data_IF_634354328038
#
_entry.id   IF_634354328038
#
_cell.length_a   1.000
_cell.length_b   1.000
_cell.length_c   1.000
_cell.angle_alpha   90.00
_cell.angle_beta   90.00
_cell.angle_gamma   90.00
#
_symmetry.space_group_name_H-M   'P 1'
#
loop_
_entity.id
_entity.type
_entity.pdbx_description
1 polymer ?
#
# COMPACT_ATOMS: atom_id res chain seq x y z
N UNK A 1 15.59 -11.93 -1.59
CA UNK A 1 14.15 -11.52 -1.63
C UNK A 1 13.96 -10.69 -0.41
N UNK A 2 13.57 -9.57 -0.71
CA UNK A 2 13.83 -8.39 0.76
C UNK A 2 12.03 -9.02 1.31
N UNK A 3 12.08 -9.79 2.39
CA UNK A 3 10.31 -10.12 3.19
C UNK A 3 10.38 -9.05 4.09
N UNK A 4 10.68 -7.94 4.24
CA UNK A 4 10.99 -6.82 4.83
C UNK A 4 10.18 -5.42 4.52
N UNK A 5 9.34 -5.55 3.37
CA UNK A 5 9.40 -3.76 2.55
C UNK A 5 9.19 -2.80 3.47
N UNK A 6 9.40 -2.06 2.73
CA UNK A 6 9.52 0.03 3.29
C UNK A 6 10.09 0.07 4.74
N UNK A 7 11.36 -0.89 5.07
CA UNK A 7 12.22 -1.05 5.96
C UNK A 7 13.58 0.34 5.97
N UNK A 8 14.08 0.78 6.75
CA UNK A 8 15.16 1.55 7.03
C UNK A 8 16.30 0.96 7.93
N UNK A 9 17.34 0.44 7.21
CA UNK A 9 18.74 -0.05 8.12
C UNK A 9 19.60 1.46 8.52
N UNK A 10 20.18 1.11 9.83
CA UNK A 10 20.87 1.94 10.39
C UNK A 10 21.88 1.55 11.05
N UNK A 11 22.83 1.83 10.66
CA UNK A 11 24.63 1.36 11.20
C UNK A 11 24.72 2.42 12.72
N UNK A 12 24.57 1.46 13.65
CA UNK A 12 25.16 2.37 15.28
C UNK A 12 25.89 1.34 15.71
N UNK A 13 27.19 1.51 16.24
CA UNK A 13 28.33 1.19 16.68
C UNK A 13 28.48 -0.98 16.58
N UNK A 14 28.77 -0.51 15.53
CA UNK A 14 29.31 -0.91 14.02
C UNK A 14 27.76 -2.42 14.33
N UNK A 15 26.82 -1.77 14.57
CA UNK A 15 26.01 -2.91 14.86
C UNK A 15 24.63 -2.49 13.70
N UNK A 16 24.09 -3.40 12.79
CA UNK A 16 23.11 -2.84 11.91
C UNK A 16 21.32 -3.00 12.38
N UNK A 17 20.66 -2.26 12.91
CA UNK A 17 19.35 -2.45 13.15
C UNK A 17 18.64 -1.81 12.25
N UNK A 18 17.12 -2.54 12.10
CA UNK A 18 16.66 -2.55 11.09
C UNK A 18 15.04 -2.27 11.50
N UNK A 19 14.41 -1.63 10.96
CA UNK A 19 13.29 -0.89 11.31
C UNK A 19 12.14 -0.98 10.05
N UNK A 20 11.05 -2.37 10.76
CA UNK A 20 10.28 -2.96 9.72
C UNK A 20 9.18 -2.03 9.14
N UNK A 21 8.76 -1.71 7.82
CA UNK A 21 7.78 -0.77 7.75
C UNK A 21 7.69 0.65 7.49
N UNK A 22 9.08 1.05 8.64
CA UNK A 22 8.86 2.44 8.35
C UNK A 22 8.67 3.45 7.61
N UNK A 23 8.92 3.41 6.52
CA UNK A 23 8.85 4.36 5.41
C UNK A 23 7.14 4.15 4.79
N UNK A 24 6.27 2.91 5.26
CA UNK A 24 5.04 3.40 4.96
C UNK A 24 4.54 4.87 5.53
N UNK A 25 4.87 5.16 6.26
CA UNK A 25 4.15 6.55 7.06
C UNK A 25 5.02 7.66 6.66
N UNK A 26 5.98 7.70 5.41
CA UNK A 26 7.19 8.70 5.42
C UNK A 26 6.53 9.35 4.24
N UNK A 27 6.67 11.25 4.28
CA UNK A 27 6.28 12.12 3.07
C UNK A 27 6.84 11.58 1.92
N UNK A 28 8.22 11.61 2.08
CA UNK A 28 8.94 10.99 0.91
C UNK A 28 9.00 9.46 0.42
N UNK A 29 8.10 8.69 0.78
CA UNK A 29 7.76 7.38 0.33
C UNK A 29 6.21 7.68 -0.77
N UNK A 30 5.32 8.73 -0.08
CA UNK A 30 4.05 8.86 -1.15
C UNK A 30 4.34 10.02 -1.81
N UNK A 31 5.16 10.97 -1.72
CA UNK A 31 5.95 12.05 -2.77
C UNK A 31 6.89 10.81 -4.02
N UNK A 32 7.15 10.07 -3.38
CA UNK A 32 8.21 9.36 -4.59
C UNK A 32 6.99 8.62 -5.07
N UNK A 33 5.93 8.12 -4.85
CA UNK A 33 5.34 7.82 -5.27
C UNK A 33 4.10 7.88 -6.36
N UNK A 34 3.50 9.58 -5.69
CA UNK A 34 3.10 10.25 -7.18
C UNK A 34 3.72 10.96 -7.88
N UNK A 35 5.14 10.99 -7.71
CA UNK A 35 6.05 11.52 -8.47
C UNK A 35 6.33 10.73 -10.05
N UNK A 36 5.80 9.33 -9.94
CA UNK A 36 6.12 8.73 -10.79
C UNK A 36 5.11 8.67 -11.71
N UNK A 37 3.97 8.92 -11.99
CA UNK A 37 2.60 9.07 -13.00
C UNK A 37 2.92 10.91 -13.47
N UNK A 38 3.42 11.56 -12.53
CA UNK A 38 3.31 13.32 -13.45
C UNK A 38 4.24 13.18 -13.81
N UNK A 39 5.21 12.25 -13.91
CA UNK A 39 6.46 12.06 -14.58
C UNK A 39 6.31 11.61 -16.25
N UNK A 40 5.50 10.23 -16.03
CA UNK A 40 5.41 9.70 -17.26
C UNK A 40 4.63 10.60 -18.40
N UNK A 41 5.89 11.16 -19.08
CA UNK A 41 5.39 11.94 -20.35
C UNK A 41 5.56 11.21 -21.73
N UNK A 42 5.47 10.12 -21.98
CA UNK A 42 4.94 9.21 -23.40
C UNK A 42 3.93 9.63 -23.68
N UNK A 43 4.49 10.14 -24.93
CA UNK A 43 3.53 11.07 -26.01
C UNK A 43 2.86 10.24 -27.06
N UNK A 44 3.83 8.66 -27.40
CA UNK A 44 2.84 7.70 -28.16
C UNK A 44 1.74 7.54 -27.96
N UNK A 45 0.57 7.22 -28.73
CA UNK A 45 -0.86 6.89 -29.01
C UNK A 45 -0.91 5.72 -28.00
N UNK A 46 0.16 4.38 -28.64
CA UNK A 46 0.42 3.02 -28.30
C UNK A 46 1.26 3.48 -27.21
N UNK A 47 1.13 3.06 -25.82
CA UNK A 47 2.19 2.64 -24.86
C UNK A 47 2.21 1.31 -24.60
N UNK A 48 3.75 0.97 -25.08
CA UNK A 48 3.81 -0.51 -25.16
C UNK A 48 4.01 -1.03 -23.90
N UNK A 49 4.89 0.14 -23.36
CA UNK A 49 5.49 -0.29 -22.02
C UNK A 49 3.79 -0.06 -20.85
N UNK A 50 3.34 -1.32 -20.09
CA UNK A 50 2.66 -1.15 -19.35
C UNK A 50 3.06 -1.23 -18.03
N UNK A 51 2.55 -0.57 -16.80
CA UNK A 51 2.66 0.46 -15.63
C UNK A 51 1.68 0.24 -15.04
N UNK A 52 1.97 0.03 -13.83
CA UNK A 52 1.29 -0.05 -12.91
C UNK A 52 2.03 0.89 -11.50
N UNK A 53 1.27 2.36 -11.00
CA UNK A 53 1.61 2.80 -10.67
C UNK A 53 1.31 2.86 -8.58
N UNK A 54 0.74 1.68 -8.33
CA UNK A 54 -0.18 1.87 -7.60
C UNK A 54 0.80 1.30 -6.74
N UNK A 55 0.95 2.17 -5.48
CA UNK A 55 2.10 1.72 -4.00
C UNK A 55 1.86 0.57 -3.35
N UNK A 56 0.48 0.59 -3.30
CA UNK A 56 -0.09 -0.78 -2.62
C UNK A 56 -0.44 -1.79 -3.61
N UNK A 57 -0.23 -2.99 -4.11
CA UNK A 57 -0.76 -3.67 -4.88
C UNK A 57 -0.78 -5.09 -4.23
N UNK A 58 -1.25 -6.49 -5.22
CA UNK A 58 -1.08 -7.77 -4.40
C UNK A 58 0.58 -7.80 -4.36
N UNK A 59 1.49 -7.52 -4.95
CA UNK A 59 2.88 -8.14 -5.01
C UNK A 59 3.56 -7.06 -3.31
N UNK A 60 2.82 -5.71 -3.33
CA UNK A 60 3.48 -5.64 -1.96
C UNK A 60 3.01 -5.78 -0.71
N UNK A 61 1.67 -6.07 -1.14
CA UNK A 61 0.75 -6.29 -0.31
C UNK A 61 1.60 -7.96 0.68
N UNK A 62 1.48 -8.69 -0.52
CA UNK A 62 1.92 -10.00 -0.53
C UNK A 62 3.36 -10.26 0.30
N UNK A 63 4.15 -9.49 0.48
CA UNK A 63 5.51 -8.96 1.13
C UNK A 63 5.58 -8.41 2.33
N UNK A 64 3.89 -7.85 3.09
CA UNK A 64 4.07 -7.32 3.97
C UNK A 64 3.34 -8.58 4.63
N UNK A 65 2.46 -9.32 4.15
CA UNK A 65 2.05 -10.54 5.00
C UNK A 65 3.13 -11.43 5.46
N UNK A 66 4.15 -11.33 4.64
CA UNK A 66 5.12 -12.39 4.51
C UNK A 66 6.06 -11.88 6.00
N UNK A 67 6.42 -10.00 5.60
CA UNK A 67 7.21 -9.56 6.47
C UNK A 67 6.28 -9.75 8.10
N UNK A 68 5.10 -9.47 8.24
CA UNK A 68 4.01 -9.43 9.09
C UNK A 68 4.33 -11.20 9.81
N UNK A 69 4.32 -11.82 8.96
CA UNK A 69 4.35 -13.21 9.45
C UNK A 69 5.89 -13.21 10.04
N UNK A 70 6.78 -13.16 9.63
CA UNK A 70 8.33 -12.90 10.24
C UNK A 70 8.13 -12.36 11.59
N UNK A 71 7.75 -11.10 11.60
CA UNK A 71 7.88 -10.37 12.71
C UNK A 71 7.27 -11.08 14.16
N UNK A 72 5.92 -11.83 13.66
CA UNK A 72 5.06 -12.36 14.71
C UNK A 72 5.84 -13.89 15.09
N UNK A 73 6.50 -14.57 14.29
CA UNK A 73 7.17 -15.29 14.80
C UNK A 73 8.73 -15.13 15.56
N UNK A 74 9.49 -14.02 15.30
CA UNK A 74 10.29 -13.60 15.93
C UNK A 74 9.99 -13.07 17.12
N UNK A 75 8.88 -12.64 17.68
CA UNK A 75 8.53 -12.14 18.57
C UNK A 75 8.12 -13.58 19.66
N UNK A 76 7.18 -14.34 19.14
CA UNK A 76 7.02 -15.60 19.38
C UNK A 76 8.11 -16.46 19.73
N UNK A 77 8.90 -16.63 19.45
CA UNK A 77 10.20 -17.91 19.81
C UNK A 77 11.16 -17.21 20.21
N UNK A 78 11.30 -16.17 20.40
CA UNK A 78 12.10 -15.17 21.50
C UNK A 78 11.54 -14.81 22.48
N UNK A 79 10.30 -14.76 22.97
CA UNK A 79 9.26 -14.08 23.88
C UNK A 79 9.34 -12.59 24.34
N UNK A 80 8.14 -12.12 24.33
CA UNK A 80 7.71 -10.62 24.43
C UNK A 80 8.60 -9.55 25.17
N UNK A 81 9.58 -10.37 25.93
CA UNK A 81 10.37 -9.45 27.57
C UNK A 81 11.59 -9.52 26.08
N UNK A 82 11.98 -9.92 25.60
CA UNK A 82 13.37 -9.55 24.58
C UNK A 82 13.27 -8.47 24.40
N UNK A 83 14.31 -7.80 24.41
CA UNK A 83 14.62 -5.90 23.89
C UNK A 83 14.61 -5.98 22.56
N UNK A 84 15.88 -7.05 22.08
CA UNK A 84 16.39 -6.85 20.97
C UNK A 84 15.95 -8.40 20.11
N UNK A 85 15.41 -8.30 19.04
CA UNK A 85 15.25 -9.72 18.18
C UNK A 85 16.90 -9.60 17.21
N UNK A 86 16.89 -11.00 17.08
CA UNK A 86 18.29 -10.98 15.86
C UNK A 86 17.08 -11.68 14.77
N UNK A 87 17.46 -10.81 13.34
CA UNK A 87 17.37 -11.72 12.23
C UNK A 87 18.14 -11.28 10.92
N UNK A 88 18.33 -12.66 10.35
CA UNK A 88 19.59 -12.31 9.89
C UNK A 88 20.91 -11.60 10.20
N UNK A 89 21.46 -10.91 9.53
CA UNK A 89 22.85 -9.99 9.99
C UNK A 89 22.23 -8.62 10.46
N UNK A 90 21.06 -8.22 11.41
CA UNK A 90 20.50 -7.44 11.57
C UNK A 90 19.58 -7.63 13.01
N UNK A 91 19.61 -6.78 13.82
CA UNK A 91 19.20 -6.15 15.05
C UNK A 91 18.12 -5.77 14.95
N UNK A 92 16.80 -6.26 15.60
CA UNK A 92 15.39 -5.05 15.81
C UNK A 92 14.71 -5.25 17.23
N UNK A 93 14.89 -3.64 17.45
CA UNK A 93 14.31 -3.23 18.86
C UNK A 93 12.90 -3.74 19.40
N UNK A 94 12.48 -4.33 20.40
CA UNK A 94 11.00 -4.57 20.41
C UNK A 94 10.14 -3.49 19.87
N UNK A 95 10.31 -2.68 19.70
CA UNK A 95 9.42 -1.17 19.94
C UNK A 95 9.48 -1.37 18.30
N UNK A 96 10.76 -1.25 17.63
CA UNK A 96 10.50 -1.62 16.26
C UNK A 96 9.79 -2.51 15.47
N UNK A 97 9.65 -3.58 16.42
CA UNK A 97 9.06 -4.90 15.65
C UNK A 97 7.46 -4.75 16.07
N UNK A 98 7.34 -3.92 16.96
CA UNK A 98 5.73 -3.92 17.03
C UNK A 98 5.31 -2.63 16.51
N UNK A 99 5.86 -1.60 16.07
CA UNK A 99 5.60 -0.94 15.06
C UNK A 99 5.49 -1.38 14.04
N UNK A 100 6.74 -2.40 13.64
CA UNK A 100 6.97 -3.10 12.31
C UNK A 100 5.37 -4.20 11.65
N UNK A 101 4.88 -4.56 13.11
CA UNK A 101 3.73 -5.35 12.66
C UNK A 101 2.42 -4.28 12.40
N UNK A 102 2.42 -3.31 13.01
CA UNK A 102 1.38 -2.53 13.46
C UNK A 102 0.92 -1.73 11.95
N UNK A 103 2.74 -1.10 11.56
CA UNK A 103 2.53 -0.71 9.60
C UNK A 103 1.94 -1.71 8.98
N UNK A 104 2.57 -2.78 8.85
CA UNK A 104 1.70 -3.56 7.89
C UNK A 104 0.68 -4.25 7.95
N UNK A 105 0.22 -4.34 9.21
CA UNK A 105 -1.15 -4.63 9.49
C UNK A 105 -2.34 -3.49 9.22
N UNK A 106 -1.96 -2.07 9.30
CA UNK A 106 -2.33 -0.66 8.72
C UNK A 106 -2.38 -1.04 7.16
N UNK A 107 -1.65 -1.12 6.75
CA UNK A 107 -1.60 -1.04 5.16
C UNK A 107 -2.37 -2.17 4.60
N UNK A 108 -1.94 -3.58 4.92
CA UNK A 108 -2.83 -4.84 4.62
C UNK A 108 -4.67 -4.17 4.61
N UNK A 109 -4.88 -4.14 6.26
CA UNK A 109 -6.13 -3.21 5.99
C UNK A 109 -6.56 -2.40 5.08
N UNK A 110 -5.53 -1.34 5.08
CA UNK A 110 -6.21 -0.31 4.34
C UNK A 110 -6.15 -0.49 2.77
N UNK A 111 -5.41 -1.55 2.33
CA UNK A 111 -5.69 -1.93 0.89
C UNK A 111 -6.59 -2.81 0.43
N UNK A 112 -6.87 -3.98 1.65
CA UNK A 112 -8.30 -5.04 1.63
C UNK A 112 -9.35 -4.39 1.80
N UNK A 113 -9.43 -3.17 2.07
CA UNK A 113 -10.88 -2.84 2.74
C UNK A 113 -10.84 -1.42 1.52
N UNK A 114 -10.04 -1.47 0.91
CA UNK A 114 -10.08 -0.47 -0.53
C UNK A 114 -10.62 -1.39 -1.06
N UNK A 115 -10.05 -2.66 -1.73
CA UNK A 115 -10.52 -3.42 -2.63
C UNK A 115 -12.00 -3.61 -2.46
N UNK A 116 -12.64 -4.06 -1.18
CA UNK A 116 -13.87 -3.94 -0.75
C UNK A 116 -15.17 -2.98 -1.37
N UNK A 117 -14.34 -1.75 -0.66
CA UNK A 117 -15.39 -0.78 -1.09
C UNK A 117 -15.31 -0.78 -2.70
N UNK A 118 -14.19 -0.32 -3.46
CA UNK A 118 -14.02 -0.58 -4.37
C UNK A 118 -15.31 -1.54 -5.73
N UNK A 119 -15.30 -2.65 -4.73
CA UNK A 119 -15.95 -3.32 -5.24
C UNK A 119 -17.41 -3.14 -4.90
N UNK A 120 -17.67 -2.62 -3.90
CA UNK A 120 -19.30 -2.33 -3.45
C UNK A 120 -19.73 -0.97 -4.32
N UNK A 121 -18.64 -0.19 -4.83
CA UNK A 121 -19.21 1.35 -4.70
C UNK A 121 -20.34 1.11 -5.65
N UNK A 122 -20.94 2.66 -5.71
CA UNK A 122 -22.15 3.00 -6.86
C UNK A 122 -23.38 1.52 -7.05
N UNK A 123 -23.18 0.87 -6.19
CA UNK A 123 -24.22 -0.02 -6.47
C UNK A 123 -25.11 -0.15 -5.62
N UNK A 124 -26.52 -0.21 -5.38
CA UNK A 124 -27.40 -0.39 -4.40
C UNK A 124 -27.88 -1.73 -4.43
N UNK A 125 -27.91 -2.36 -3.32
CA UNK A 125 -28.23 -3.81 -2.92
C UNK A 125 -29.65 -4.06 -2.12
N UNK A 126 -30.36 -4.47 -2.83
CA UNK A 126 -31.44 -4.92 -1.64
C UNK A 126 -31.85 -6.29 -0.94
N UNK A 127 -30.76 -6.86 -0.55
CA UNK A 127 -30.06 -7.97 0.06
C UNK A 127 -28.73 -8.25 0.41
N UNK A 128 -28.86 -9.10 1.80
CA UNK A 128 -26.91 -9.33 1.91
C UNK A 128 -26.21 -10.93 0.48
N UNK A 129 -27.68 -11.20 0.21
CA UNK A 129 -27.38 -12.32 -1.15
C UNK A 129 -26.76 -11.47 -2.26
N UNK A 130 -27.30 -10.23 -2.15
CA UNK A 130 -27.13 -9.46 -3.57
C UNK A 130 -25.14 -8.74 -3.46
N UNK A 131 -25.29 -8.41 -2.07
CA UNK A 131 -23.83 -7.98 -1.82
C UNK A 131 -22.79 -9.12 -2.15
N UNK A 132 -22.97 -10.64 -1.24
CA UNK A 132 -22.42 -11.68 -1.48
C UNK A 132 -22.23 -11.99 -2.89
N UNK A 133 -23.30 -11.86 -3.76
CA UNK A 133 -22.84 -12.31 -5.02
C UNK A 133 -21.99 -11.00 -6.26
N UNK A 134 -22.04 -9.85 -5.82
CA UNK A 134 -21.09 -9.29 -5.77
C UNK A 134 -19.65 -9.24 -5.55
N UNK A 135 -19.13 -9.49 -4.41
CA UNK A 135 -18.38 -10.20 -3.84
C UNK A 135 -17.52 -11.27 -4.33
N UNK A 136 -18.48 -12.32 -5.32
CA UNK A 136 -17.80 -13.38 -5.77
C UNK A 136 -16.85 -12.85 -7.26
N UNK A 137 -15.49 -13.40 -6.96
CA UNK A 137 -14.61 -13.08 -8.42
C UNK A 137 -15.33 -13.44 -9.51
N UNK A 138 -14.99 -12.61 -10.47
CA UNK A 138 -15.85 -13.27 -12.14
C UNK A 138 -14.40 -14.16 -12.45
N UNK A 139 -13.38 -13.97 -11.86
CA UNK A 139 -12.91 -14.90 -12.60
C UNK A 139 -11.32 -15.73 -11.60
N UNK A 140 -10.98 -16.76 -12.08
CA UNK A 140 -9.85 -17.51 -11.45
C UNK A 140 -8.70 -17.27 -11.75
N UNK A 141 -8.46 -16.12 -12.35
CA UNK A 141 -7.15 -15.52 -12.38
C UNK A 141 -6.44 -14.08 -11.47
N UNK A 142 -5.68 -14.20 -10.95
CA UNK A 142 -5.36 -13.85 -10.16
C UNK A 142 -4.71 -14.33 -8.91
N UNK A 143 -5.00 -15.66 -8.59
CA UNK A 143 -5.13 -16.51 -7.41
C UNK A 143 -3.02 -16.32 -7.43
N UNK A 144 -2.76 -16.66 -6.21
CA UNK A 144 -1.24 -16.64 -5.93
C UNK A 144 -0.08 -15.87 -6.03
N UNK A 145 0.99 -16.34 -6.16
CA UNK A 145 2.11 -15.19 -6.14
C UNK A 145 1.93 -13.85 -6.99
N UNK A 146 2.17 -12.99 -6.82
CA UNK A 146 2.52 -12.08 -8.26
C UNK A 146 3.94 -11.20 -8.38
N UNK A 147 4.17 -10.71 -9.41
CA UNK A 147 5.02 -10.65 -9.73
C UNK A 147 5.45 -8.82 -10.65
N UNK A 148 6.22 -8.33 -10.04
CA UNK A 148 6.73 -6.57 -11.09
C UNK A 148 7.82 -7.15 -11.94
N UNK A 149 7.06 -6.86 -13.25
CA UNK A 149 8.25 -6.98 -14.45
C UNK A 149 8.15 -6.05 -15.58
N UNK A 150 9.25 -4.66 -14.84
CA UNK A 150 9.51 -3.65 -15.31
C UNK A 150 7.99 -2.51 -15.21
N UNK A 151 7.49 -2.17 -14.46
CA UNK A 151 6.66 -2.22 -13.67
C UNK A 151 4.88 -2.69 -14.30
N UNK A 152 4.70 -3.41 -14.70
CA UNK A 152 3.37 -4.45 -14.67
C UNK A 152 3.43 -5.28 -13.73
N UNK A 153 2.50 -5.00 -12.92
CA UNK A 153 2.18 -5.82 -11.83
C UNK A 153 1.57 -7.05 -12.24
N UNK A 154 1.70 -8.33 -12.02
CA UNK A 154 0.96 -9.48 -13.05
C UNK A 154 0.58 -10.44 -11.88
N UNK A 155 -0.27 -11.60 -12.54
CA UNK A 155 -0.38 -12.85 -11.05
C UNK A 155 0.95 -13.97 -12.61
N UNK A 156 1.66 -14.32 -11.51
CA UNK A 156 3.16 -15.30 -11.93
C UNK A 156 2.38 -16.74 -12.69
N UNK A 157 0.74 -16.80 -12.47
CA UNK A 157 0.57 -17.79 -13.73
C UNK A 157 0.20 -17.56 -14.91
N UNK A 158 0.07 -16.19 -15.27
CA UNK A 158 -0.04 -15.85 -16.22
C UNK A 158 0.97 -15.47 -17.01
N UNK A 159 2.58 -14.49 -16.28
CA UNK A 159 3.43 -14.86 -17.12
C UNK A 159 4.27 -16.37 -17.09
N UNK A 160 3.74 -17.15 -16.89
CA UNK A 160 4.08 -18.85 -16.56
C UNK A 160 3.54 -19.31 -18.02
N UNK A 161 2.27 -18.65 -18.06
CA UNK A 161 1.71 -18.92 -19.22
C UNK A 161 2.03 -18.38 -20.44
N UNK A 162 2.53 -17.02 -20.62
CA UNK A 162 3.41 -16.37 -21.47
C UNK A 162 4.49 -16.81 -21.74
N UNK A 163 5.31 -17.12 -20.81
CA UNK A 163 6.38 -17.83 -20.93
C UNK A 163 6.39 -19.35 -21.70
N UNK A 164 5.71 -20.40 -21.67
CA UNK A 164 5.26 -21.30 -21.87
C UNK A 164 4.50 -21.15 -23.14
N UNK A 165 4.02 -20.24 -23.56
CA UNK A 165 3.28 -20.22 -25.20
C UNK A 165 4.52 -19.57 -25.98
N UNK A 166 5.75 -19.14 -25.46
CA UNK A 166 7.16 -18.21 -26.00
C UNK A 166 7.60 -20.01 -26.70
N UNK A 167 7.99 -20.75 -25.69
CA UNK A 167 8.62 -21.85 -25.50
C UNK A 167 8.11 -22.92 -26.26
N UNK A 168 6.88 -23.45 -26.55
CA UNK A 168 6.20 -23.87 -27.30
C UNK A 168 5.90 -23.61 -28.89
N UNK A 169 5.90 -22.41 -28.91
CA UNK A 169 5.93 -21.48 -30.22
C UNK A 169 4.56 -21.53 -30.51
N UNK A 170 3.67 -21.21 -29.59
CA UNK A 170 2.55 -20.82 -29.96
C UNK A 170 2.24 -19.51 -30.30
N UNK A 171 2.90 -18.76 -29.25
CA UNK A 171 3.24 -17.21 -29.65
C UNK A 171 4.34 -16.76 -29.71
N UNK A 172 4.59 -16.94 -31.36
CA UNK A 172 5.13 -16.27 -31.95
C UNK A 172 5.78 -15.25 -32.82
N UNK A 173 4.90 -14.17 -32.99
CA UNK A 173 4.79 -12.87 -33.18
C UNK A 173 5.28 -12.11 -31.74
N UNK A 174 5.75 -10.73 -31.97
CA UNK A 174 5.90 -9.90 -31.29
C UNK A 174 4.42 -9.25 -30.76
N UNK A 175 3.74 -8.99 -31.59
CA UNK A 175 2.27 -8.46 -31.90
C UNK A 175 1.47 -9.09 -30.57
N UNK A 176 2.17 -10.38 -30.66
CA UNK A 176 0.89 -11.82 -30.06
C UNK A 176 1.46 -11.46 -28.08
N UNK A 177 2.88 -11.59 -28.45
CA UNK A 177 3.42 -11.52 -26.79
C UNK A 177 2.91 -9.68 -26.43
N UNK A 178 2.95 -9.02 -26.90
CA UNK A 178 2.73 -7.34 -26.83
C UNK A 178 1.13 -6.84 -26.32
N UNK A 179 -0.05 -7.81 -27.40
CA UNK A 179 -1.56 -8.12 -27.16
C UNK A 179 -1.82 -9.26 -25.47
N UNK A 180 -0.86 -10.32 -25.14
CA UNK A 180 -1.45 -10.60 -23.74
C UNK A 180 -0.91 -9.82 -23.40
N UNK A 181 0.29 -9.28 -22.97
CA UNK A 181 1.07 -8.18 -22.33
C UNK A 181 -0.16 -7.36 -21.81
N UNK A 182 -0.67 -6.65 -22.60
CA UNK A 182 -1.45 -5.75 -22.61
C UNK A 182 -3.07 -6.06 -22.07
N UNK A 183 -3.73 -7.22 -22.53
CA UNK A 183 -4.53 -7.91 -22.06
C UNK A 183 -4.26 -8.25 -20.18
N UNK A 184 -3.36 -8.49 -19.49
CA UNK A 184 -2.97 -8.26 -18.35
C UNK A 184 -3.13 -7.32 -17.31
N UNK A 185 -2.69 -6.05 -18.06
CA UNK A 185 -2.71 -4.75 -17.94
C UNK A 185 -4.11 -4.13 -17.37
N UNK A 186 -4.66 -4.64 -18.56
CA UNK A 186 -6.23 -4.04 -18.87
C UNK A 186 -7.43 -4.49 -17.94
N UNK A 187 -6.71 -5.86 -17.51
CA UNK A 187 -7.70 -6.74 -16.51
C UNK A 187 -6.78 -6.77 -15.16
N UNK A 188 -6.29 -5.93 -14.46
CA UNK A 188 -5.55 -5.78 -13.17
C UNK A 188 -6.59 -5.69 -12.34
N UNK A 189 -7.59 -4.85 -12.53
CA UNK A 189 -8.40 -5.14 -10.87
C UNK A 189 -9.34 -6.18 -10.69
N UNK A 190 -9.53 -7.34 -12.44
CA UNK A 190 -10.39 -8.46 -11.93
C UNK A 190 -9.52 -9.32 -11.22
N UNK A 191 -7.87 -9.32 -11.65
CA UNK A 191 -7.12 -9.93 -11.04
C UNK A 191 -6.70 -9.98 -9.78
N UNK A 192 -6.94 -8.55 -9.33
CA UNK A 192 -6.34 -8.15 -8.38
C UNK A 192 -7.29 -8.31 -7.19
N UNK A 193 -8.79 -8.15 -7.65
CA UNK A 193 -10.12 -8.68 -6.67
C UNK A 193 -10.05 -10.14 -6.34
N UNK A 194 -9.83 -11.03 -7.66
CA UNK A 194 -9.78 -12.20 -7.40
C UNK A 194 -8.26 -12.61 -5.86
N UNK A 195 -7.30 -12.03 -6.06
CA UNK A 195 -6.25 -12.28 -5.03
C UNK A 195 -7.32 -11.28 -3.61
N UNK A 196 -7.39 -10.27 -3.66
CA UNK A 196 -7.88 -9.84 -2.28
C UNK A 196 -9.20 -10.33 -2.04
N UNK A 197 -9.92 -11.18 -2.39
CA UNK A 197 -11.11 -11.94 -1.82
C UNK A 197 -10.70 -12.99 -1.14
N UNK A 198 -9.54 -13.32 -1.76
CA UNK A 198 -8.56 -14.81 -0.90
C UNK A 198 -7.88 -14.18 0.60
N UNK A 199 -7.27 -13.11 0.46
CA UNK A 199 -6.55 -12.50 1.16
C UNK A 199 -7.39 -11.58 2.52
N UNK A 200 -8.64 -11.81 2.18
CA UNK A 200 -9.78 -10.93 3.00
C UNK A 200 -10.11 -12.06 3.98
N UNK A 201 -10.37 -13.52 3.04
CA UNK A 201 -10.66 -14.95 3.82
C UNK A 201 -9.78 -14.62 4.92
N UNK A 202 -7.89 -14.92 4.80
CA UNK A 202 -7.09 -15.90 5.11
C UNK A 202 -6.91 -14.08 6.31
N UNK A 203 -7.25 -13.10 6.63
CA UNK A 203 -6.23 -11.83 7.13
C UNK A 203 -7.40 -11.45 8.02
N UNK A 204 -8.69 -11.40 8.04
CA UNK A 204 -9.81 -11.26 8.50
C UNK A 204 -10.18 -12.23 9.31
N UNK A 205 -10.27 -13.71 8.58
CA UNK A 205 -11.05 -14.64 9.43
C UNK A 205 -11.99 -15.00 9.37
N UNK A 206 -13.16 -14.33 8.02
CA UNK A 206 -14.21 -14.75 7.85
C UNK A 206 -14.33 -14.56 5.89
N UNK A 207 -15.30 -16.00 6.27
CA UNK A 207 -15.73 -16.06 4.79
C UNK A 207 -16.52 -15.13 3.73
N UNK A 208 -16.24 -14.89 2.94
CA UNK A 208 -16.67 -13.55 2.16
C UNK A 208 -18.06 -14.38 1.79
N UNK A 209 -18.36 -15.53 1.13
CA UNK A 209 -19.40 -16.11 0.83
C UNK A 209 -20.77 -16.71 1.46
N UNK A 210 -19.99 -16.18 3.11
CA UNK A 210 -21.22 -16.39 4.05
C UNK A 210 -21.07 -14.96 5.21
N UNK A 211 -20.55 -13.74 4.13
CA UNK A 211 -20.16 -12.34 5.27
C UNK A 211 -21.64 -12.07 5.53
N UNK A 212 -21.57 -11.62 6.85
CA UNK A 212 -22.77 -10.32 7.10
C UNK A 212 -22.57 -8.89 7.11
N UNK A 213 -23.30 -8.47 6.71
CA UNK A 213 -23.17 -6.63 6.87
C UNK A 213 -22.46 -6.32 7.87
N UNK A 214 -22.71 -6.39 9.18
CA UNK A 214 -21.71 -5.94 10.15
C UNK A 214 -20.52 -6.81 10.16
N UNK A 215 -20.00 -7.75 9.24
CA UNK A 215 -18.46 -8.01 8.87
C UNK A 215 -18.54 -7.21 7.88
N UNK A 216 -18.95 -6.89 6.45
CA UNK A 216 -18.36 -5.75 5.88
C UNK A 216 -18.12 -4.48 6.69
N UNK A 217 -18.97 -4.07 7.22
CA UNK A 217 -19.19 -2.50 8.38
C UNK A 217 -17.79 -2.70 9.34
N UNK A 218 -17.63 -3.85 9.86
CA UNK A 218 -16.05 -3.40 10.48
C UNK A 218 -14.83 -3.95 9.87
N UNK A 219 -15.02 -4.11 8.35
CA UNK A 219 -14.21 -4.13 7.49
C UNK A 219 -13.81 -3.13 7.10
N UNK A 220 -14.87 -2.07 7.13
CA UNK A 220 -14.68 -0.76 6.32
C UNK A 220 -14.66 0.53 7.65
N UNK A 221 -14.80 0.06 8.76
CA UNK A 221 -14.45 1.08 9.65
C UNK A 221 -12.67 0.75 10.12
N UNK A 222 -12.33 -0.71 10.37
CA UNK A 222 -10.60 -0.82 9.95
C UNK A 222 -10.16 -0.56 8.99
N UNK A 223 -10.41 -0.51 7.77
CA UNK A 223 -9.84 0.65 6.56
C UNK A 223 -9.77 2.05 6.71
N UNK A 224 -10.89 2.71 7.26
CA UNK A 224 -11.12 3.81 7.46
C UNK A 224 -10.13 4.48 8.68
N UNK A 225 -10.15 3.83 10.16
CA UNK A 225 -8.63 3.83 10.78
C UNK A 225 -7.51 3.42 10.32
N UNK A 226 -7.38 2.61 9.69
CA UNK A 226 -6.33 2.58 8.79
C UNK A 226 -5.55 3.61 7.87
N UNK A 227 -6.44 4.43 7.15
CA UNK A 227 -6.32 4.93 5.86
C UNK A 227 -5.99 6.52 6.75
N UNK A 228 -7.06 7.08 7.55
CA UNK A 228 -7.15 8.09 8.58
C UNK A 228 -5.26 7.82 9.30
N UNK A 229 -5.55 7.06 10.09
CA UNK A 229 -4.32 6.70 11.16
C UNK A 229 -3.00 6.57 10.12
N UNK A 230 -3.14 5.85 8.84
CA UNK A 230 -1.36 6.55 8.36
C UNK A 230 -1.47 8.40 7.73
N UNK A 231 -2.55 8.35 7.10
CA UNK A 231 -2.38 10.32 7.06
C UNK A 231 -2.51 11.03 8.25
N UNK A 232 -2.46 10.99 9.30
CA UNK A 232 -1.87 11.50 10.58
C UNK A 232 -0.69 11.19 10.85
N UNK A 233 -0.28 10.11 11.30
CA UNK A 233 1.29 9.71 10.64
C UNK A 233 1.92 10.41 9.61
N UNK A 234 1.22 10.43 7.99
CA UNK A 234 1.95 11.64 7.69
C UNK A 234 2.05 12.88 8.09
N UNK A 235 1.05 13.42 8.31
CA UNK A 235 0.76 14.94 8.41
C UNK A 235 2.29 15.18 10.06
N UNK A 236 2.03 14.07 11.11
CA UNK A 236 2.97 14.44 11.83
C UNK A 236 4.67 14.26 11.19
N UNK A 237 4.41 13.32 10.33
CA UNK A 237 6.42 13.11 9.50
C UNK A 237 6.87 14.54 8.96
N UNK A 238 5.41 15.31 8.21
CA UNK A 238 5.51 16.30 7.57
C UNK A 238 5.72 17.40 8.11
N UNK A 239 5.24 17.77 9.80
CA UNK A 239 5.58 18.69 10.70
C UNK A 239 6.81 18.62 10.59
N UNK A 240 7.38 17.47 11.09
CA UNK A 240 8.75 17.17 11.13
C UNK A 240 9.52 17.89 10.27
N UNK A 241 9.45 17.94 8.61
CA UNK A 241 10.29 18.35 8.17
C UNK A 241 10.17 20.22 8.12
N UNK A 242 8.99 20.41 8.78
CA UNK A 242 8.87 21.58 8.70
C UNK A 242 9.35 22.64 10.37
N UNK A 243 10.12 21.55 11.06
CA UNK A 243 10.70 22.01 12.40
C UNK A 243 12.19 22.65 12.52
N UNK A 244 11.74 23.47 13.88
CA UNK A 244 12.87 24.60 13.48
C UNK A 244 14.41 23.47 13.74
N UNK A 245 14.65 22.10 13.63
CA UNK A 245 15.63 21.19 13.57
C UNK A 245 15.73 21.57 12.29
N UNK A 246 15.20 21.47 11.60
CA UNK A 246 14.50 21.39 10.18
C UNK A 246 15.53 22.34 9.48
N UNK A 247 15.13 23.62 9.78
CA UNK A 247 15.28 25.01 9.44
C UNK A 247 17.15 24.93 9.15
N UNK A 248 17.25 25.32 7.51
CA UNK A 248 18.52 25.74 7.15
C UNK A 248 18.69 26.94 6.62
N UNK A 249 19.45 27.90 7.37
CA UNK A 249 19.84 29.34 6.50
C UNK A 249 20.80 29.10 5.45
N UNK A 250 20.09 30.27 4.52
CA UNK A 250 21.09 29.98 3.64
C UNK A 250 22.73 31.40 3.38
N UNK A 251 22.53 32.18 4.34
CA UNK A 251 23.10 33.49 4.45
C UNK A 251 24.54 32.85 5.74
N UNK A 252 25.68 33.03 5.23
CA UNK A 252 26.54 32.52 6.29
C UNK A 252 26.63 33.26 7.92
N UNK A 253 25.89 34.52 7.94
CA UNK A 253 25.96 35.25 8.74
C UNK A 253 24.46 35.30 9.37
N UNK A 254 23.91 34.63 8.70
CA UNK A 254 22.09 34.74 9.02
C UNK A 254 21.90 34.15 10.39
N UNK A 255 20.82 35.27 11.27
CA UNK A 255 20.21 34.80 12.27
C UNK A 255 19.17 34.14 12.18
N UNK A 256 18.46 33.58 13.50
CA UNK A 256 17.27 32.59 13.48
C UNK A 256 16.02 33.08 12.76
N UNK A 257 15.52 34.48 12.55
CA UNK A 257 14.88 35.25 12.27
C UNK A 257 15.01 35.02 10.76
N UNK A 258 16.48 35.74 9.61
CA UNK A 258 16.50 35.26 8.79
C UNK A 258 16.78 33.49 8.43
N UNK A 259 16.68 33.16 8.90
CA UNK A 259 16.86 31.21 8.68
C UNK A 259 15.46 31.22 8.78
N UNK A 260 14.67 31.40 9.47
CA UNK A 260 13.52 31.23 8.98
C UNK A 260 12.43 32.17 7.98
N UNK A 261 12.83 33.13 7.52
CA UNK A 261 12.57 33.92 6.52
C UNK A 261 12.64 32.85 5.39
N UNK A 262 14.29 32.56 5.17
CA UNK A 262 14.47 31.57 3.72
C UNK A 262 13.99 30.41 3.66
N UNK A 263 13.80 29.89 4.63
CA UNK A 263 13.01 28.52 5.11
C UNK A 263 11.39 28.60 4.79
N UNK A 264 10.91 29.40 4.91
CA UNK A 264 9.52 30.13 4.46
C UNK A 264 9.70 30.01 3.51
N UNK A 265 10.44 31.13 2.22
CA UNK A 265 10.58 31.61 0.95
C UNK A 265 10.98 30.12 0.45
N UNK A 266 11.58 29.13 0.75
CA UNK A 266 11.93 28.16 0.14
C UNK A 266 10.90 26.84 0.05
N UNK A 267 10.32 26.64 1.28
CA UNK A 267 9.70 25.91 1.63
C UNK A 267 8.05 25.95 1.85
N UNK A 268 7.93 27.05 2.10
CA UNK A 268 6.78 28.04 2.38
C UNK A 268 6.07 27.92 4.14
N UNK A 269 5.05 27.99 4.12
CA UNK A 269 4.46 28.19 5.36
C UNK A 269 3.93 26.47 5.78
N UNK A 270 3.40 25.87 6.82
CA UNK A 270 3.46 24.78 6.76
C UNK A 270 1.73 23.97 6.43
N UNK A 271 0.76 25.34 7.29
CA UNK A 271 -0.61 25.13 7.12
C UNK A 271 -0.60 25.35 5.65
N UNK A 272 0.01 26.37 4.62
CA UNK A 272 -0.18 26.61 3.02
C UNK A 272 0.26 25.28 2.07
N UNK A 273 1.09 24.14 2.81
CA UNK A 273 1.68 23.61 1.96
C UNK A 273 0.67 22.40 1.31
N UNK A 274 0.92 22.39 0.31
CA UNK A 274 -0.37 21.72 -1.00
C UNK A 274 -0.25 20.63 -0.84
N UNK A 275 0.71 19.67 0.05
CA UNK A 275 1.21 18.16 0.35
C UNK A 275 0.12 18.48 1.38
N UNK A 276 0.12 18.93 2.56
CA UNK A 276 -0.53 19.02 3.73
C UNK A 276 -1.87 19.09 3.45
N UNK A 277 -2.25 20.09 2.52
CA UNK A 277 -3.98 20.00 2.20
C UNK A 277 -4.32 19.16 1.63
N UNK A 278 -3.37 18.46 0.41
CA UNK A 278 -3.87 16.85 -0.07
C UNK A 278 -4.26 15.88 1.59
N UNK A 279 -3.41 15.83 2.16
CA UNK A 279 -3.52 14.91 3.28
C UNK A 279 -5.12 15.21 3.74
N UNK A 280 -4.89 16.28 4.56
CA UNK A 280 -6.23 16.98 4.88
C UNK A 280 -7.72 16.14 4.71
N UNK A 281 -7.29 16.54 2.74
CA UNK A 281 -9.00 16.85 1.93
C UNK A 281 -8.63 15.07 1.37
N UNK A 282 -7.78 14.05 1.79
CA UNK A 282 -7.63 12.55 2.08
C UNK A 282 -8.61 12.14 2.99
N UNK A 283 -8.32 12.39 3.99
CA UNK A 283 -8.94 12.03 5.28
C UNK A 283 -9.98 12.63 5.33
N UNK A 284 -10.49 13.19 4.62
CA UNK A 284 -12.01 14.09 4.99
C UNK A 284 -12.78 13.06 3.72
N UNK A 285 -12.15 12.82 2.47
CA UNK A 285 -13.03 12.42 1.16
C UNK A 285 -12.69 10.93 1.68
N UNK A 286 -11.75 10.10 2.65
CA UNK A 286 -12.10 8.78 3.01
C UNK A 286 -13.12 8.52 3.97
N UNK A 287 -12.99 9.21 4.81
CA UNK A 287 -13.72 9.40 5.64
C UNK A 287 -15.40 9.39 5.45
N UNK A 288 -15.47 9.94 4.43
CA UNK A 288 -17.07 10.42 4.08
C UNK A 288 -17.23 9.25 3.06
N UNK A 289 -16.20 8.81 2.04
CA UNK A 289 -16.84 6.95 1.50
C UNK A 289 -17.33 6.20 2.18
N UNK A 290 -16.19 5.60 3.46
CA UNK A 290 -16.20 4.78 4.52
C UNK A 290 -17.70 4.93 4.81
N UNK A 291 -18.22 5.79 5.53
CA UNK A 291 -19.39 6.65 6.30
C UNK A 291 -20.90 6.33 5.16
N UNK A 292 -20.41 6.82 3.63
CA UNK A 292 -21.34 6.47 2.72
C UNK A 292 -21.63 4.87 2.53
N UNK A 293 -20.80 4.56 2.46
CA UNK A 293 -20.57 3.01 2.06
C UNK A 293 -21.72 2.09 3.45
N UNK A 294 -20.91 2.53 4.70
CA UNK A 294 -21.85 1.90 6.15
C UNK A 294 -22.88 2.28 6.15
N UNK A 295 -23.63 3.61 5.77
CA UNK A 295 -25.06 4.12 5.88
C UNK A 295 -25.89 3.13 4.82
N UNK A 296 -25.45 3.11 3.21
CA UNK A 296 -25.70 2.39 1.94
C UNK A 296 -26.13 1.06 2.45
N UNK A 297 -25.15 0.16 3.13
CA UNK A 297 -25.25 -1.22 4.07
C UNK A 297 -26.45 -1.20 4.97
N UNK A 298 -26.40 -0.81 5.74
CA UNK A 298 -27.30 -0.29 6.92
C UNK A 298 -28.81 -0.34 6.08
N UNK A 299 -29.24 0.36 5.48
CA UNK A 299 -30.38 0.30 4.65
C UNK A 299 -30.82 -0.83 3.74
N UNK A 300 -30.00 -2.29 4.13
CA UNK A 300 -30.43 -3.54 3.27
C UNK A 300 -30.68 -4.65 4.42
#
# INVERSE_FOLDING_TARGET
>A
TSSLPFSYLIEQDNTTYLFPGINLKSVGTIRDAQKWPKRDLRKDPVKLDQINYNLLSPYTIQKMLDGRAILLELMKVSGETTDVFSYKSTKIKNSSLINGIKYYETAIKKFLGNSIIKRLENTHFKSVQEVRERLRPDTKIGLGEWLDISGLIAPKTEIDKLILGIETREISRIADINHFIQEMHENYYYYEWTWAYTKIREFFAIDPQEISIAQIVEIVEQWTDAVVGLDNMLYEDAQDEFSLSSMTGFGADGNMDECRLDFEQVRGVFEKNPFVAAVLKHIEDKTALGQELIKRLENI
#
